data_IF_929610127786
#
_entry.id   IF_929610127786
#
_cell.length_a   1.000
_cell.length_b   1.000
_cell.length_c   1.000
_cell.angle_alpha   90.00
_cell.angle_beta   90.00
_cell.angle_gamma   90.00
#
_symmetry.space_group_name_H-M   'P 1'
#
loop_
_entity.id
_entity.type
_entity.pdbx_description
1 polymer ?
#
# COMPACT_ATOMS: atom_id res chain seq x y z
N UNK A 1 -17.38 20.03 -17.69
CA UNK A 1 -16.26 19.11 -18.66
C UNK A 1 -15.24 18.76 -17.94
N UNK A 2 -14.55 19.66 -17.09
CA UNK A 2 -13.50 18.97 -16.33
C UNK A 2 -13.54 17.99 -15.49
N UNK A 3 -14.78 17.93 -14.67
CA UNK A 3 -14.95 16.28 -13.79
C UNK A 3 -14.82 15.32 -14.40
N UNK A 4 -16.00 15.46 -15.70
CA UNK A 4 -16.09 14.36 -16.66
C UNK A 4 -14.53 13.96 -17.14
N UNK A 5 -13.81 14.77 -17.62
CA UNK A 5 -12.54 14.32 -18.18
C UNK A 5 -11.41 13.86 -16.89
N UNK A 6 -11.66 14.36 -15.66
CA UNK A 6 -10.87 13.04 -14.54
C UNK A 6 -11.80 12.18 -14.41
N UNK A 7 -12.94 11.70 -14.45
CA UNK A 7 -13.72 10.77 -14.18
C UNK A 7 -13.16 9.37 -15.22
N UNK A 8 -13.07 10.38 -16.84
CA UNK A 8 -12.49 9.44 -17.88
C UNK A 8 -10.71 8.82 -17.63
N UNK A 9 -10.49 10.07 -17.07
CA UNK A 9 -8.75 9.29 -17.13
C UNK A 9 -9.04 8.42 -16.03
N UNK A 10 -9.31 8.64 -14.36
CA UNK A 10 -9.57 7.92 -13.35
C UNK A 10 -9.20 6.58 -13.78
N UNK A 11 -10.80 5.97 -14.96
CA UNK A 11 -11.03 4.65 -15.41
C UNK A 11 -9.98 4.67 -16.30
N UNK A 12 -9.01 5.07 -17.39
CA UNK A 12 -8.32 4.91 -18.17
C UNK A 12 -6.98 4.41 -17.54
N UNK A 13 -6.46 5.06 -16.60
CA UNK A 13 -5.51 4.47 -15.88
C UNK A 13 -5.86 3.01 -14.86
N UNK A 14 -7.00 2.92 -14.29
CA UNK A 14 -6.88 1.94 -13.76
C UNK A 14 -7.18 0.83 -15.33
N UNK A 15 -8.02 0.91 -15.70
CA UNK A 15 -7.60 -0.07 -16.95
C UNK A 15 -6.43 -0.31 -17.62
N UNK A 16 -5.31 0.81 -17.40
CA UNK A 16 -4.31 0.43 -17.60
C UNK A 16 -3.31 -0.40 -16.60
N UNK A 17 -3.79 0.29 -15.34
CA UNK A 17 -2.97 -0.82 -13.90
C UNK A 17 -3.81 -2.17 -14.41
N UNK A 18 -4.96 -2.49 -14.48
CA UNK A 18 -5.35 -3.96 -14.60
C UNK A 18 -4.82 -4.91 -15.92
N UNK A 19 -4.51 -4.12 -17.08
CA UNK A 19 -3.97 -4.61 -18.23
C UNK A 19 -2.35 -4.96 -17.98
N UNK A 20 -1.77 -4.06 -16.96
CA UNK A 20 -0.36 -4.18 -16.98
C UNK A 20 0.47 -5.11 -15.85
N UNK A 21 -1.30 -5.53 -14.87
CA UNK A 21 -0.63 -6.26 -13.92
C UNK A 21 -1.52 -7.94 -14.45
N UNK A 22 -1.77 -8.17 -15.24
CA UNK A 22 -2.34 -8.98 -15.49
C UNK A 22 -1.73 -9.81 -16.85
N UNK A 23 -1.68 -8.99 -17.42
CA UNK A 23 -1.21 -9.54 -18.67
C UNK A 23 0.31 -9.19 -19.36
N UNK A 24 0.42 -7.74 -18.88
CA UNK A 24 1.89 -7.24 -19.07
C UNK A 24 3.10 -7.83 -18.03
N UNK A 25 2.25 -8.20 -17.10
CA UNK A 25 3.93 -8.28 -15.90
C UNK A 25 4.59 -9.85 -16.19
N UNK A 26 4.50 -10.22 -17.47
CA UNK A 26 4.83 -11.80 -17.56
C UNK A 26 6.30 -12.00 -17.25
N UNK A 27 7.28 -11.02 -17.07
CA UNK A 27 8.58 -11.63 -17.67
C UNK A 27 10.05 -11.09 -17.18
N UNK A 28 10.02 -10.39 -16.18
CA UNK A 28 11.16 -9.86 -15.39
C UNK A 28 10.86 -9.71 -14.04
N UNK A 29 10.58 -11.37 -13.71
CA UNK A 29 10.65 -11.32 -11.44
C UNK A 29 12.30 -11.65 -11.64
N UNK A 30 13.09 -10.97 -10.55
CA UNK A 30 14.44 -11.08 -10.20
C UNK A 30 14.31 -12.78 -9.32
N UNK A 31 15.10 -13.18 -8.79
CA UNK A 31 15.31 -14.47 -7.87
C UNK A 31 14.85 -13.98 -6.98
N UNK A 32 13.68 -14.06 -6.33
CA UNK A 32 13.15 -13.80 -4.85
C UNK A 32 13.83 -13.86 -3.23
N UNK A 33 14.58 -15.31 -3.89
CA UNK A 33 14.92 -16.24 -3.46
C UNK A 33 15.91 -15.23 -2.08
N UNK A 34 15.70 -15.54 -0.79
CA UNK A 34 16.77 -15.09 0.24
C UNK A 34 16.01 -13.48 0.73
N UNK A 35 14.93 -13.04 0.29
CA UNK A 35 14.74 -11.56 0.60
C UNK A 35 14.32 -11.90 1.86
N UNK A 36 14.75 -10.94 3.29
CA UNK A 36 14.38 -11.29 4.59
C UNK A 36 13.05 -10.47 5.06
N UNK A 37 12.61 -9.56 3.53
CA UNK A 37 11.30 -8.57 3.51
C UNK A 37 10.31 -9.36 2.97
N UNK A 38 10.44 -10.69 2.08
CA UNK A 38 9.41 -10.93 1.27
C UNK A 38 8.59 -11.90 2.17
N UNK A 39 6.88 -11.11 1.70
CA UNK A 39 6.14 -11.91 2.58
C UNK A 39 5.77 -13.11 1.36
N UNK A 40 4.75 -14.13 1.66
CA UNK A 40 4.54 -15.45 1.96
C UNK A 40 3.39 -14.43 -0.32
N UNK A 41 3.69 -16.14 -1.03
CA UNK A 41 2.96 -15.48 -2.51
C UNK A 41 1.79 -15.02 -2.11
N UNK A 42 0.98 -15.75 -1.22
CA UNK A 42 -0.73 -15.06 -1.06
C UNK A 42 -0.52 -13.96 -0.20
N UNK A 43 0.00 -13.38 0.04
CA UNK A 43 0.21 -11.97 0.41
C UNK A 43 -0.88 -11.25 -0.56
N UNK A 44 -0.25 -11.54 -2.15
CA UNK A 44 -0.15 -10.55 -3.25
C UNK A 44 -1.88 -10.68 -3.60
N UNK A 45 -2.17 -11.67 -2.56
CA UNK A 45 -4.08 -11.35 -3.65
C UNK A 45 -4.75 -10.03 -2.77
N UNK A 46 -4.23 -9.34 -1.53
CA UNK A 46 -4.52 -8.00 -1.33
C UNK A 46 -4.79 -6.83 -2.98
N UNK A 47 -3.98 -7.61 -3.68
CA UNK A 47 -4.36 -6.59 -4.86
C UNK A 47 -5.68 -6.21 -5.28
N UNK A 48 -6.45 -7.72 -5.01
CA UNK A 48 -7.46 -8.10 -5.66
C UNK A 48 -8.69 -7.19 -5.01
N UNK A 49 -8.32 -7.30 -3.51
CA UNK A 49 -8.99 -6.37 -2.82
C UNK A 49 -8.72 -4.97 -3.23
N UNK A 50 -7.98 -4.40 -3.64
CA UNK A 50 -7.82 -3.20 -4.34
C UNK A 50 -8.32 -2.65 -5.24
N UNK A 51 -7.99 -3.36 -6.20
CA UNK A 51 -8.72 -3.39 -7.34
C UNK A 51 -10.44 -3.28 -7.43
N UNK A 52 -10.85 -4.31 -6.64
CA UNK A 52 -12.30 -4.01 -6.66
C UNK A 52 -12.47 -2.88 -5.68
N UNK A 53 -12.23 -2.49 -4.47
CA UNK A 53 -12.38 -1.36 -3.96
C UNK A 53 -12.42 0.39 -5.18
N UNK A 54 -11.22 0.09 -5.95
CA UNK A 54 -11.13 1.12 -6.24
C UNK A 54 -12.22 0.94 -7.37
N UNK A 55 -12.32 0.01 -8.44
CA UNK A 55 -13.44 0.03 -9.28
C UNK A 55 -14.92 0.48 -8.60
N UNK A 56 -15.29 0.06 -7.70
CA UNK A 56 -16.52 0.81 -6.73
C UNK A 56 -16.18 1.96 -6.27
N UNK A 57 -15.00 2.65 -6.40
CA UNK A 57 -14.80 4.01 -5.98
C UNK A 57 -15.23 5.01 -7.38
N UNK A 58 -14.37 4.39 -8.39
CA UNK A 58 -14.89 4.97 -9.52
C UNK A 58 -16.25 4.39 -10.43
N UNK A 59 -16.75 3.61 -10.08
CA UNK A 59 -18.18 3.22 -10.97
C UNK A 59 -19.00 4.11 -9.85
N UNK A 60 -18.75 4.61 -8.62
CA UNK A 60 -20.20 5.09 -8.18
C UNK A 60 -19.14 6.92 -8.36
N UNK A 61 -18.41 7.02 -8.48
CA UNK A 61 -17.69 8.62 -8.66
C UNK A 61 -18.68 8.71 -10.91
N UNK A 62 -19.18 7.95 -10.91
CA UNK A 62 -20.01 8.30 -12.74
C UNK A 62 -21.48 8.59 -11.92
N UNK A 63 -21.47 8.20 -11.14
CA UNK A 63 -23.21 8.33 -10.32
C UNK A 63 -23.35 9.22 -8.96
N UNK A 64 -22.05 10.24 -8.92
CA UNK A 64 -22.14 10.57 -7.33
C UNK A 64 -22.92 11.60 -7.19
N UNK A 65 -22.50 11.75 -5.90
CA UNK A 65 -23.29 12.88 -5.03
C UNK A 65 -22.30 13.82 -5.02
N UNK A 66 -22.46 15.05 -4.50
CA UNK A 66 -21.51 16.34 -4.52
C UNK A 66 -20.65 16.08 -3.60
N UNK A 67 -20.83 15.37 -2.53
CA UNK A 67 -19.19 14.86 -1.61
C UNK A 67 -18.46 14.64 -2.84
N UNK A 68 -18.69 13.15 -3.88
CA UNK A 68 -17.86 12.39 -3.98
C UNK A 68 -17.13 13.42 -5.23
N UNK A 69 -17.85 14.19 -5.77
CA UNK A 69 -17.73 15.34 -7.03
C UNK A 69 -16.41 15.68 -6.06
N UNK A 70 -16.68 16.53 -5.24
CA UNK A 70 -15.69 17.27 -4.55
C UNK A 70 -14.36 16.85 -4.53
N UNK A 71 -14.47 15.16 -3.49
CA UNK A 71 -13.36 14.21 -3.63
C UNK A 71 -12.48 13.97 -5.19
N UNK A 72 -12.99 13.47 -6.23
CA UNK A 72 -12.56 13.66 -7.40
C UNK A 72 -11.59 15.08 -8.23
N UNK A 73 -12.50 15.94 -8.01
CA UNK A 73 -12.10 17.24 -8.24
C UNK A 73 -10.95 17.53 -7.36
N UNK A 74 -11.14 17.97 -6.13
CA UNK A 74 -9.86 17.97 -5.20
C UNK A 74 -8.49 17.25 -5.33
N UNK A 75 -8.70 15.87 -5.80
CA UNK A 75 -7.61 14.44 -5.94
C UNK A 75 -6.63 14.79 -7.51
N UNK A 76 -7.57 15.70 -7.84
CA UNK A 76 -7.14 15.60 -9.47
C UNK A 76 -6.31 14.51 -10.58
N UNK A 77 -5.57 14.92 -10.68
CA UNK A 77 -4.72 14.10 -11.88
C UNK A 77 -3.44 13.15 -10.72
N UNK A 78 -3.68 13.46 -9.44
CA UNK A 78 -2.69 13.05 -8.27
C UNK A 78 -2.97 11.30 -8.58
N UNK A 79 -4.38 11.21 -8.39
CA UNK A 79 -4.90 9.72 -8.32
C UNK A 79 -5.02 8.79 -9.77
N UNK A 80 -4.77 9.34 -11.21
CA UNK A 80 -4.71 8.50 -11.77
C UNK A 80 -2.98 8.15 -12.11
N UNK A 81 -2.40 9.29 -11.96
CA UNK A 81 -0.93 9.14 -11.77
C UNK A 81 -0.63 7.80 -11.02
N UNK A 82 -0.79 7.94 -9.76
CA UNK A 82 -0.26 7.19 -8.71
C UNK A 82 -1.01 5.12 -9.35
N UNK A 83 -2.26 4.93 -10.01
CA UNK A 83 -2.31 4.02 -11.17
C UNK A 83 -1.67 3.48 -11.84
N UNK A 84 -1.33 4.71 -12.71
CA UNK A 84 -0.19 4.57 -13.76
C UNK A 84 1.13 4.10 -13.25
N UNK A 85 1.71 4.58 -12.66
CA UNK A 85 2.82 4.81 -12.33
C UNK A 85 2.74 3.14 -11.60
N UNK A 86 1.93 2.94 -10.65
CA UNK A 86 1.87 1.59 -9.84
C UNK A 86 1.80 0.01 -11.34
N UNK A 87 1.21 0.50 -12.41
CA UNK A 87 0.76 -0.07 -13.18
C UNK A 87 2.52 -0.51 -14.38
N UNK A 88 2.98 0.68 -14.35
CA UNK A 88 4.40 1.05 -14.84
C UNK A 88 4.99 -0.23 -14.15
N UNK A 89 4.92 -0.08 -12.86
CA UNK A 89 6.01 -0.66 -11.74
C UNK A 89 6.28 -2.60 -12.27
N UNK A 90 5.02 -2.76 -12.37
CA UNK A 90 5.24 -4.42 -13.01
C UNK A 90 5.62 -4.45 -14.43
N UNK A 91 6.05 -3.85 -15.01
CA UNK A 91 6.33 -4.12 -17.07
C UNK A 91 7.21 -3.52 -16.94
N UNK A 92 8.15 -2.78 -16.03
CA UNK A 92 9.62 -3.18 -16.03
C UNK A 92 10.80 -3.61 -15.49
N UNK A 93 11.92 -3.47 -15.72
CA UNK A 93 12.66 -4.19 -14.95
C UNK A 93 12.91 -3.62 -13.82
N UNK A 94 13.37 -4.23 -12.88
CA UNK A 94 13.72 -4.55 -11.33
C UNK A 94 14.39 -3.39 -10.72
N UNK A 95 15.14 -2.88 -11.43
CA UNK A 95 16.07 -1.12 -10.57
C UNK A 95 15.10 -0.07 -11.25
N UNK A 96 13.94 0.04 -12.47
CA UNK A 96 13.21 0.94 -12.47
C UNK A 96 12.11 0.57 -11.67
N UNK A 97 11.60 -0.63 -11.70
CA UNK A 97 10.37 -0.78 -10.79
C UNK A 97 9.91 -0.18 -9.43
N UNK A 98 11.36 0.07 -8.47
CA UNK A 98 11.25 0.95 -7.59
C UNK A 98 11.34 2.38 -7.72
N UNK A 99 11.79 3.18 -8.50
CA UNK A 99 11.52 4.63 -8.83
C UNK A 99 9.73 4.41 -9.44
N UNK A 100 9.65 3.72 -9.85
CA UNK A 100 7.92 3.73 -10.48
C UNK A 100 6.51 3.42 -9.14
N UNK A 101 7.24 2.50 -8.06
CA UNK A 101 6.32 2.08 -7.06
C UNK A 101 6.51 3.44 -5.99
N UNK A 102 7.88 3.89 -5.92
CA UNK A 102 8.21 4.94 -5.01
C UNK A 102 7.32 6.09 -5.58
N UNK A 103 7.40 6.71 -6.48
CA UNK A 103 6.52 7.63 -6.75
C UNK A 103 5.10 7.34 -6.96
N UNK A 104 4.86 6.21 -7.55
CA UNK A 104 3.30 5.49 -7.20
C UNK A 104 2.89 6.17 -5.16
N UNK A 105 3.94 5.67 -4.47
CA UNK A 105 4.01 6.03 -2.84
C UNK A 105 3.68 7.24 -2.29
N UNK A 106 4.48 8.21 -3.32
CA UNK A 106 4.31 9.62 -3.13
C UNK A 106 3.07 10.46 -3.32
N UNK A 107 2.42 9.68 -4.31
CA UNK A 107 1.57 10.09 -5.57
C UNK A 107 0.27 9.87 -4.39
N UNK A 108 0.22 8.93 -4.06
CA UNK A 108 -0.47 8.18 -3.16
C UNK A 108 -0.66 8.77 -1.51
N UNK A 109 0.06 9.75 -1.26
CA UNK A 109 0.25 10.10 -0.14
C UNK A 109 -0.04 11.49 -0.26
N UNK A 110 -0.25 11.81 -1.07
CA UNK A 110 -0.77 13.06 -1.72
C UNK A 110 -2.28 13.21 -1.72
N UNK A 111 -2.56 11.72 -2.39
CA UNK A 111 -4.08 11.47 -2.56
C UNK A 111 -4.75 11.61 -1.31
N UNK A 112 -4.04 10.66 -0.63
CA UNK A 112 -4.53 10.11 0.91
C UNK A 112 -4.78 11.91 1.64
N UNK A 113 -3.89 12.51 2.13
CA UNK A 113 -3.66 13.70 2.68
C UNK A 113 -4.93 14.67 1.95
N UNK A 114 -5.25 15.11 0.60
CA UNK A 114 -6.41 15.53 0.24
C UNK A 114 -7.56 15.09 0.79
N UNK A 115 -7.67 13.77 1.14
CA UNK A 115 -9.08 13.42 0.98
C UNK A 115 -8.73 13.99 2.87
N UNK A 116 -8.05 13.52 3.47
CA UNK A 116 -8.19 13.73 4.65
C UNK A 116 -8.11 15.07 5.44
N UNK A 117 -8.26 15.87 5.18
CA UNK A 117 -8.43 17.50 4.85
C UNK A 117 -9.61 18.28 4.56
N UNK A 118 -10.11 17.18 3.61
CA UNK A 118 -11.30 17.29 3.16
C UNK A 118 -12.57 17.39 4.30
N UNK A 119 -12.33 16.56 5.20
CA UNK A 119 -13.45 16.81 6.56
C UNK A 119 -14.81 15.97 5.83
N UNK A 120 -15.43 15.76 4.62
CA UNK A 120 -16.36 14.96 4.73
C UNK A 120 -16.53 13.92 5.77
N UNK A 121 -17.68 12.70 5.13
CA UNK A 121 -17.60 11.32 6.21
C UNK A 121 -16.42 10.83 5.58
N UNK A 122 -15.30 10.83 6.55
CA UNK A 122 -14.00 10.86 5.71
C UNK A 122 -13.60 9.06 5.59
N UNK A 123 -14.34 8.57 6.06
CA UNK A 123 -13.82 6.95 6.26
C UNK A 123 -14.09 6.65 4.85
N UNK A 124 -15.52 6.80 4.59
CA UNK A 124 -16.07 5.89 3.57
C UNK A 124 -15.27 5.98 2.23
N UNK A 125 -14.91 7.45 2.02
CA UNK A 125 -13.79 7.99 0.72
C UNK A 125 -12.49 7.80 0.37
N UNK A 126 -12.13 7.53 2.15
CA UNK A 126 -10.54 7.36 2.63
C UNK A 126 -10.10 5.89 2.46
N UNK A 127 -11.26 4.45 2.70
CA UNK A 127 -10.53 2.98 2.84
C UNK A 127 -10.07 2.74 1.56
N UNK A 128 -10.80 2.80 0.69
CA UNK A 128 -9.62 2.73 -0.86
C UNK A 128 -8.24 3.35 -0.88
N UNK A 129 -8.29 4.14 -0.85
CA UNK A 129 -6.38 4.94 -0.67
C UNK A 129 -5.62 4.77 0.46
N UNK A 130 -6.21 4.40 1.59
CA UNK A 130 -5.72 3.55 2.64
C UNK A 130 -5.50 2.49 3.01
N UNK A 131 -6.01 1.48 2.18
CA UNK A 131 -5.68 0.39 1.98
C UNK A 131 -4.64 0.05 0.89
N UNK A 132 -4.57 0.77 -0.19
CA UNK A 132 -3.82 1.04 -1.19
C UNK A 132 -2.36 1.58 -0.99
N UNK A 133 -2.37 2.78 -0.61
CA UNK A 133 -1.47 3.25 0.26
C UNK A 133 -0.42 2.42 1.16
N UNK A 134 -0.92 1.81 2.12
CA UNK A 134 -0.82 0.51 2.69
C UNK A 134 -0.12 0.09 2.63
N UNK A 135 -0.65 -1.12 1.28
CA UNK A 135 0.03 -2.27 0.27
C UNK A 135 0.89 -1.99 -0.10
N UNK A 136 1.33 -0.32 -1.02
CA UNK A 136 2.10 0.06 -1.67
C UNK A 136 3.71 0.24 -0.81
N UNK A 137 2.85 0.64 0.37
CA UNK A 137 4.24 0.60 1.40
C UNK A 137 5.08 -0.62 1.65
N UNK A 138 4.10 -1.52 1.42
CA UNK A 138 4.92 -2.82 1.95
C UNK A 138 5.74 -2.91 0.73
N UNK A 139 5.00 -2.91 -0.89
CA UNK A 139 5.62 -3.45 -1.66
C UNK A 139 6.83 -2.60 -1.82
N UNK A 140 6.81 -1.38 -1.60
CA UNK A 140 8.30 -0.36 -1.96
C UNK A 140 8.98 -0.85 -0.95
N UNK A 141 8.60 -1.49 0.14
CA UNK A 141 10.12 -1.76 0.90
C UNK A 141 10.69 -3.43 0.89
N UNK A 142 9.16 -4.09 0.29
CA UNK A 142 9.76 -5.60 -0.89
C UNK A 142 11.43 -4.91 -1.94
N UNK A 143 10.07 -4.33 -3.08
CA UNK A 143 10.95 -3.49 -3.66
C UNK A 143 12.27 -2.57 -3.55
N UNK A 144 12.58 -2.57 -2.81
CA UNK A 144 14.08 -1.63 -2.36
C UNK A 144 15.16 -2.74 -2.30
N UNK A 145 14.20 -3.92 -1.23
CA UNK A 145 15.45 -5.22 -0.64
C UNK A 145 15.45 -6.01 -1.87
N UNK A 146 14.62 -5.79 -3.00
CA UNK A 146 15.22 -6.95 -4.04
C UNK A 146 16.11 -6.36 -5.15
N UNK A 147 15.60 -4.72 -5.13
CA UNK A 147 16.70 -4.02 -5.85
C UNK A 147 18.29 -4.18 -5.34
N UNK A 148 18.33 -4.32 -4.30
CA UNK A 148 19.75 -4.30 -2.83
C UNK A 148 20.06 -5.07 -3.32
N UNK A 149 19.54 -6.79 -3.31
CA UNK A 149 19.77 -7.87 -3.72
C UNK A 149 20.71 -7.99 -5.00
N UNK A 150 19.59 -7.66 -6.08
CA UNK A 150 20.11 -8.14 -7.52
C UNK A 150 21.09 -7.15 -7.78
N UNK A 151 21.29 -6.15 -7.12
CA UNK A 151 22.99 -5.19 -7.09
C UNK A 151 23.82 -5.67 -6.11
N UNK A 152 23.39 -6.81 -5.59
CA UNK A 152 24.59 -7.29 -5.04
C UNK A 152 25.45 -6.68 -3.41
N UNK A 153 23.92 -5.46 -2.87
CA UNK A 153 24.26 -4.92 -1.92
C UNK A 153 24.20 -5.87 -0.44
N UNK A 154 25.42 -6.12 0.23
CA UNK A 154 25.25 -7.29 1.71
C UNK A 154 25.02 -6.12 2.37
N UNK A 155 25.65 -5.01 2.45
CA UNK A 155 25.94 -4.05 4.03
C UNK A 155 25.24 -2.83 3.54
N UNK A 156 25.07 -1.98 4.24
CA UNK A 156 24.92 -0.52 4.59
C UNK A 156 24.70 -0.14 5.83
N UNK A 157 25.42 1.26 5.53
CA UNK A 157 26.10 1.47 6.96
C UNK A 157 26.59 0.97 7.86
N UNK A 158 27.57 -0.24 7.29
CA UNK A 158 28.06 -1.16 8.45
C UNK A 158 27.07 -2.41 8.74
N UNK A 159 25.92 -2.27 8.75
CA UNK A 159 24.69 -3.33 9.05
C UNK A 159 24.60 -3.93 7.83
N UNK A 160 24.88 -5.40 8.04
CA UNK A 160 24.13 -6.33 7.09
C UNK A 160 23.00 -6.79 6.59
N UNK A 161 22.17 -7.28 5.47
CA UNK A 161 21.15 -7.45 4.94
C UNK A 161 19.98 -7.68 6.30
N UNK A 162 20.18 -8.43 7.07
CA UNK A 162 19.67 -8.90 7.89
C UNK A 162 18.99 -7.70 9.40
N UNK A 163 20.27 -6.93 9.40
CA UNK A 163 19.91 -6.21 10.41
C UNK A 163 19.42 -5.12 10.00
N UNK A 164 19.82 -4.07 8.65
CA UNK A 164 18.25 -3.20 7.65
C UNK A 164 17.38 -3.73 7.23
N UNK A 165 17.04 -5.07 6.91
CA UNK A 165 15.77 -5.86 6.70
C UNK A 165 14.54 -5.60 8.32
N UNK A 166 15.85 -6.15 9.74
CA UNK A 166 15.08 -6.03 10.80
C UNK A 166 14.49 -4.52 10.90
N UNK A 167 15.30 -3.35 10.89
CA UNK A 167 15.73 -1.75 11.20
C UNK A 167 14.32 -1.43 10.01
N UNK A 168 14.04 -1.81 8.97
CA UNK A 168 12.94 -1.34 8.21
C UNK A 168 11.75 -1.53 8.81
N UNK A 169 11.50 -3.15 9.02
CA UNK A 169 10.84 -3.59 9.15
C UNK A 169 9.72 -2.93 10.47
N UNK A 170 10.60 -2.38 11.75
CA UNK A 170 10.39 -1.79 12.78
C UNK A 170 9.78 -1.00 12.42
N UNK A 171 10.52 0.42 11.57
CA UNK A 171 10.23 1.31 11.01
C UNK A 171 8.33 1.44 10.22
N UNK A 172 8.17 0.21 9.30
CA UNK A 172 7.10 0.55 9.03
C UNK A 172 6.16 -0.03 9.62
N UNK A 173 6.11 -1.03 11.06
CA UNK A 173 5.35 -1.23 12.11
C UNK A 173 4.76 0.05 12.71
N UNK A 174 6.32 0.82 12.80
CA UNK A 174 5.86 1.95 14.02
C UNK A 174 5.45 3.21 13.09
N UNK A 175 5.01 3.28 11.68
CA UNK A 175 4.48 3.80 10.35
C UNK A 175 3.15 3.73 10.66
N UNK A 176 2.51 2.04 10.92
CA UNK A 176 1.28 1.37 10.91
C UNK A 176 0.74 2.28 12.21
N UNK A 177 1.32 1.92 13.28
CA UNK A 177 0.87 2.47 14.52
C UNK A 177 0.55 4.53 14.54
N UNK A 178 1.46 4.82 13.37
CA UNK A 178 1.03 6.08 13.45
C UNK A 178 0.00 6.77 12.39
N UNK A 179 0.07 5.33 11.24
CA UNK A 179 -1.28 5.94 10.83
C UNK A 179 -2.64 5.52 11.77
N UNK A 180 -2.81 4.48 12.75
CA UNK A 180 -3.89 4.37 13.72
C UNK A 180 -3.74 5.85 14.71
N UNK A 181 -3.12 6.12 15.42
CA UNK A 181 -3.03 6.79 16.24
C UNK A 181 -2.95 8.59 15.73
N UNK A 182 -2.14 9.01 14.97
CA UNK A 182 -2.11 10.62 14.17
C UNK A 182 -3.33 10.61 13.48
N UNK A 183 -3.37 9.60 12.89
CA UNK A 183 -4.43 9.71 11.27
C UNK A 183 -5.55 9.35 11.53
N UNK A 184 -6.11 8.36 12.87
CA UNK A 184 -7.31 8.02 12.65
C UNK A 184 -7.77 6.58 12.34
N UNK A 185 -7.08 6.36 11.44
CA UNK A 185 -6.75 5.17 10.46
C UNK A 185 -6.85 3.65 10.75
N UNK A 186 -7.89 3.26 10.63
CA UNK A 186 -8.06 1.41 11.18
C UNK A 186 -7.76 1.22 9.93
N UNK A 187 -7.98 1.34 8.72
CA UNK A 187 -7.24 0.44 7.29
C UNK A 187 -6.09 0.04 7.08
N UNK A 188 -5.09 1.30 7.34
CA UNK A 188 -4.05 1.80 6.96
C UNK A 188 -3.34 -0.10 8.08
N UNK A 189 -3.44 -0.44 9.35
CA UNK A 189 -2.61 -1.00 10.11
C UNK A 189 -3.36 -2.09 9.63
N UNK A 190 -4.59 -2.27 9.54
CA UNK A 190 -5.06 -3.93 8.84
C UNK A 190 -4.74 -4.54 7.54
N UNK A 191 -3.70 -3.52 6.84
CA UNK A 191 -3.24 -3.85 5.76
C UNK A 191 -1.71 -4.22 6.22
N UNK A 192 -1.40 -3.94 7.13
CA UNK A 192 0.24 -3.91 7.61
C UNK A 192 -0.13 -5.31 8.66
N UNK A 193 -1.07 -5.46 9.12
CA UNK A 193 -1.42 -7.18 9.48
C UNK A 193 -1.40 -8.06 8.83
N UNK A 194 -2.05 -7.81 7.58
CA UNK A 194 -2.08 -8.84 7.04
C UNK A 194 -0.73 -9.02 5.73
N UNK A 195 0.19 -8.01 5.57
CA UNK A 195 1.74 -8.21 4.93
C UNK A 195 2.48 -8.61 5.89
N UNK A 196 2.44 -8.08 6.74
CA UNK A 196 3.29 -8.30 8.35
C UNK A 196 3.29 -10.01 8.58
N UNK A 197 1.92 -10.64 8.61
CA UNK A 197 1.92 -12.03 8.65
C UNK A 197 2.07 -12.67 8.05
N UNK A 198 2.01 -12.36 6.77
CA UNK A 198 2.46 -13.12 5.51
C UNK A 198 4.26 -12.94 5.52
N UNK A 199 4.82 -12.37 5.84
CA UNK A 199 6.17 -12.49 6.17
C UNK A 199 6.57 -12.94 7.26
N UNK A 200 5.82 -12.85 8.45
CA UNK A 200 6.00 -14.05 9.30
C UNK A 200 6.13 -15.33 8.74
N UNK A 201 4.87 -15.39 8.10
CA UNK A 201 4.58 -16.80 7.91
C UNK A 201 5.37 -17.56 6.40
N UNK A 202 6.32 -16.76 6.18
CA UNK A 202 6.98 -17.00 4.91
C UNK A 202 8.45 -17.43 5.50
N UNK A 203 9.08 -16.37 6.70
CA UNK A 203 10.24 -16.21 6.68
C UNK A 203 10.92 -17.15 7.76
N UNK A 204 12.10 -17.98 8.19
CA UNK A 204 12.33 -18.75 8.65
C UNK A 204 13.11 -18.27 9.89
N UNK A 205 13.66 -16.52 9.80
CA UNK A 205 15.03 -16.02 10.26
C UNK A 205 13.93 -15.70 11.43
N UNK A 206 14.29 -16.11 12.77
CA UNK A 206 13.80 -15.83 14.01
C UNK A 206 13.41 -14.44 14.16
N UNK A 207 14.88 -13.61 13.95
CA UNK A 207 14.23 -12.40 14.26
C UNK A 207 13.05 -11.53 13.32
N UNK A 208 13.50 -11.81 12.28
CA UNK A 208 12.81 -11.53 11.31
C UNK A 208 10.54 -11.49 11.59
N UNK A 209 10.52 -12.91 12.04
CA UNK A 209 9.43 -13.77 12.50
C UNK A 209 8.87 -12.99 13.79
N UNK A 210 10.04 -12.73 14.76
CA UNK A 210 9.44 -11.55 15.69
C UNK A 210 9.65 -10.51 15.94
N UNK A 211 9.90 -9.79 14.91
CA UNK A 211 9.61 -7.72 14.71
C UNK A 211 7.97 -8.26 13.86
N UNK A 212 8.02 -9.03 12.84
CA UNK A 212 6.44 -8.81 12.51
C UNK A 212 5.56 -9.61 13.25
N UNK A 213 5.70 -10.40 13.61
CA UNK A 213 4.79 -11.11 14.83
C UNK A 213 4.42 -10.24 15.46
N UNK A 214 5.39 -9.46 16.29
CA UNK A 214 5.17 -8.56 17.68
C UNK A 214 4.20 -7.64 17.47
N UNK A 215 4.54 -6.51 15.84
CA UNK A 215 3.46 -5.27 15.46
C UNK A 215 2.40 -6.36 14.91
N UNK A 216 1.98 -7.32 14.31
CA UNK A 216 0.77 -7.97 13.96
C UNK A 216 -0.24 -8.01 15.45
N UNK A 217 0.73 -8.79 16.46
CA UNK A 217 -0.10 -8.74 18.08
C UNK A 217 -0.10 -7.22 18.34
N UNK A 218 0.49 -6.65 18.17
CA UNK A 218 0.35 -5.37 18.97
C UNK A 218 -0.54 -4.34 18.02
N UNK A 219 -0.86 -4.72 17.19
CA UNK A 219 -2.00 -4.23 16.00
C UNK A 219 -3.11 -4.76 16.31
N UNK A 220 -2.82 -5.91 16.26
CA UNK A 220 -4.49 -6.82 16.71
C UNK A 220 -4.78 -6.37 17.77
N UNK A 221 -4.37 -6.22 19.03
CA UNK A 221 -4.32 -5.71 20.28
C UNK A 221 -5.42 -4.40 20.44
N UNK A 222 -4.63 -3.26 19.78
CA UNK A 222 -4.95 -1.95 19.85
C UNK A 222 -6.58 -1.54 18.98
N UNK A 223 -6.40 -2.25 17.79
CA UNK A 223 -7.81 -2.79 17.16
C UNK A 223 -8.85 -3.21 17.84
N UNK A 224 -8.98 -4.01 18.55
CA UNK A 224 -10.18 -5.13 19.30
C UNK A 224 -10.44 -4.08 20.73
N UNK A 225 -9.01 -3.91 21.27
CA UNK A 225 -9.36 -2.80 22.44
C UNK A 225 -10.36 -1.73 21.82
N UNK A 226 -9.94 -0.87 20.64
CA UNK A 226 -10.51 0.03 20.38
C UNK A 226 -12.08 -0.26 20.17
N UNK A 227 -12.67 -1.47 19.30
CA UNK A 227 -13.73 -1.52 19.15
C UNK A 227 -14.60 -2.18 20.40
N UNK A 228 -14.34 -2.70 21.56
CA UNK A 228 -15.01 -3.01 22.83
C UNK A 228 -14.92 -1.34 23.40
N UNK A 229 -14.17 -0.68 23.52
CA UNK A 229 -14.52 0.77 23.79
C UNK A 229 -15.34 1.89 23.62
N UNK A 230 -15.61 1.55 21.88
CA UNK A 230 -16.63 2.08 21.26
C UNK A 230 -18.47 1.91 21.51
N UNK A 231 -18.15 0.53 21.59
CA UNK A 231 -19.41 -0.16 21.76
C UNK A 231 -19.72 -0.40 23.25
N UNK A 232 -19.30 0.27 24.55
CA UNK A 232 -19.37 0.91 25.99
C UNK A 232 -20.00 1.82 25.93
N UNK A 233 -19.80 3.00 24.81
CA UNK A 233 -19.80 4.33 24.98
C UNK A 233 -21.42 4.31 23.95
N UNK A 234 -21.77 3.84 23.22
CA UNK A 234 -23.05 4.38 22.27
C UNK A 234 -24.35 3.31 23.30
#
# INVERSE_FOLDING_TARGET
>A
MRLLGLKLINLASFMYLLTASFFLSQNLQPSTANVYVMPAPFAFSIWFVIYLLLFIFLMKSFFANEELDRVVDHIGLWFPLSMFLSGTTVIVGTTPSLLFITLSLLTLCVVYTIIQRLNLSTQKYRTPFSIYLAWTSIATIVDTFVVLKANGVQELFAIGELGWSAFILAVGGLIALAFYFIQKDTWFPLVFIWGYGAIFAYQENTLIKFITGAFVVILLFIIFFSWFQKNRVS
#
